data_IF_552877683152
#
_entry.id   IF_552877683152
#
_cell.length_a   1.000
_cell.length_b   1.000
_cell.length_c   1.000
_cell.angle_alpha   90.00
_cell.angle_beta   90.00
_cell.angle_gamma   90.00
#
_symmetry.space_group_name_H-M   'P 1'
#
loop_
_entity.id
_entity.type
_entity.pdbx_description
1 polymer ?
#
# COMPACT_ATOMS: atom_id res chain seq x y z
N UNK A 1 -23.34 23.78 2.20
CA UNK A 1 -23.56 23.01 3.48
C UNK A 1 -22.27 22.45 3.97
N UNK A 2 -22.14 22.37 5.15
CA UNK A 2 -20.67 21.77 5.65
C UNK A 2 -20.87 20.05 5.72
N UNK A 3 -20.46 19.38 5.66
CA UNK A 3 -20.66 18.15 5.81
C UNK A 3 -19.29 17.33 6.32
N UNK A 4 -19.80 16.91 7.71
CA UNK A 4 -18.71 16.31 8.45
C UNK A 4 -19.25 14.28 8.71
N UNK A 5 -17.66 13.86 8.64
CA UNK A 5 -17.93 12.20 8.97
C UNK A 5 -16.90 12.00 9.66
N UNK A 6 -17.74 11.22 10.53
CA UNK A 6 -16.44 10.61 11.69
C UNK A 6 -16.30 9.05 11.29
N UNK A 7 -15.51 8.36 11.72
CA UNK A 7 -14.61 7.31 11.48
C UNK A 7 -14.08 7.08 13.48
N UNK A 8 -13.89 5.60 13.01
CA UNK A 8 -13.29 5.08 14.65
C UNK A 8 -12.13 5.81 15.01
N UNK A 9 -10.80 5.94 14.01
CA UNK A 9 -9.93 6.81 14.82
C UNK A 9 -9.52 8.07 13.81
N UNK A 10 -10.83 8.37 13.80
CA UNK A 10 -10.44 10.16 13.08
C UNK A 10 -11.79 10.70 12.87
N UNK A 11 -11.77 11.56 11.79
CA UNK A 11 -12.87 12.27 11.04
C UNK A 11 -12.41 13.49 10.46
N UNK A 12 -13.41 13.92 9.02
CA UNK A 12 -12.95 14.69 8.27
C UNK A 12 -14.60 16.35 8.24
N UNK A 13 -14.31 16.61 7.75
CA UNK A 13 -14.87 18.35 7.44
C UNK A 13 -14.61 18.91 6.03
N UNK A 14 -15.55 19.07 5.72
CA UNK A 14 -15.39 20.06 4.32
C UNK A 14 -16.98 20.75 3.99
N UNK A 15 -16.74 21.61 3.39
CA UNK A 15 -17.95 22.20 2.45
C UNK A 15 -17.60 21.92 0.97
N UNK A 16 -18.93 21.20 0.39
CA UNK A 16 -18.74 21.23 -0.70
C UNK A 16 -18.60 22.61 -1.46
N UNK A 17 -17.89 22.37 -2.80
CA UNK A 17 -17.25 23.94 -3.44
C UNK A 17 -18.41 24.11 -4.50
N UNK A 18 -18.64 25.47 -4.28
CA UNK A 18 -20.07 26.04 -5.27
C UNK A 18 -20.02 25.81 -6.50
N UNK A 19 -18.76 26.10 -6.95
CA UNK A 19 -18.88 25.18 -8.61
C UNK A 19 -17.08 25.06 -8.55
N UNK A 20 -17.31 23.89 -9.37
CA UNK A 20 -16.25 22.71 -9.68
C UNK A 20 -15.57 23.34 -11.13
N UNK A 21 -14.65 23.89 -11.55
CA UNK A 21 -14.10 24.50 -12.50
C UNK A 21 -13.19 23.63 -12.59
N UNK A 22 -12.47 22.87 -12.58
CA UNK A 22 -11.57 21.71 -12.83
C UNK A 22 -11.78 20.92 -14.19
N UNK A 23 -11.13 21.68 -15.40
CA UNK A 23 -10.66 21.15 -16.42
C UNK A 23 -9.86 19.58 -16.27
N UNK A 24 -10.41 18.41 -16.50
CA UNK A 24 -9.78 17.09 -16.16
C UNK A 24 -8.79 17.23 -17.23
N UNK A 25 -7.60 17.63 -16.63
CA UNK A 25 -6.13 16.96 -18.04
C UNK A 25 -6.00 15.65 -17.79
N UNK A 26 -5.49 15.56 -18.81
CA UNK A 26 -4.80 14.09 -18.69
C UNK A 26 -4.04 13.57 -17.83
N UNK A 27 -3.65 12.46 -17.00
CA UNK A 27 -3.32 12.30 -16.03
C UNK A 27 -1.54 12.17 -16.53
N UNK A 28 -0.78 12.69 -15.81
CA UNK A 28 1.15 12.84 -16.01
C UNK A 28 1.62 11.66 -15.87
N UNK A 29 2.96 11.93 -15.27
CA UNK A 29 3.84 11.04 -14.96
C UNK A 29 3.28 10.63 -13.31
N UNK A 30 3.57 8.92 -12.86
CA UNK A 30 3.34 8.85 -11.35
C UNK A 30 4.70 8.83 -10.79
N UNK A 31 4.92 9.57 -10.23
CA UNK A 31 6.18 9.94 -9.79
C UNK A 31 6.28 10.07 -7.67
N UNK A 32 4.98 9.78 -7.61
CA UNK A 32 4.44 9.94 -5.79
C UNK A 32 2.90 9.76 -6.18
N UNK A 33 2.71 10.17 -4.75
CA UNK A 33 0.91 10.28 -4.05
C UNK A 33 0.80 11.92 -4.86
N UNK A 34 -0.24 11.69 -5.39
CA UNK A 34 -1.07 12.99 -5.28
C UNK A 34 -1.93 13.18 -3.89
N UNK A 35 -2.13 14.71 -3.38
CA UNK A 35 -2.50 14.77 -2.08
C UNK A 35 -3.91 14.54 -1.83
N UNK A 36 -4.59 13.99 -3.54
CA UNK A 36 -5.99 13.46 -3.28
C UNK A 36 -5.80 11.93 -2.92
N UNK A 37 -4.55 11.25 -3.16
CA UNK A 37 -4.28 9.86 -3.13
C UNK A 37 -4.29 10.04 -1.41
N UNK A 38 -3.26 10.45 -0.82
CA UNK A 38 -2.79 10.39 0.44
C UNK A 38 -4.27 10.66 1.13
N UNK A 39 -4.71 11.64 1.43
CA UNK A 39 -6.33 11.56 1.71
C UNK A 39 -7.31 10.73 1.48
N UNK A 40 -7.24 9.99 0.71
CA UNK A 40 -8.33 8.72 0.84
C UNK A 40 -7.92 7.76 1.14
N UNK A 41 -6.27 7.56 1.16
CA UNK A 41 -5.85 6.05 2.46
C UNK A 41 -5.84 6.93 3.50
N UNK A 42 -5.42 7.92 3.91
CA UNK A 42 -5.85 7.75 4.92
C UNK A 42 -6.95 7.93 5.75
N UNK A 43 -8.20 8.38 4.85
CA UNK A 43 -9.69 7.93 5.28
C UNK A 43 -10.06 6.80 4.99
N UNK A 44 -9.64 6.05 4.49
CA UNK A 44 -9.61 4.43 4.54
C UNK A 44 -8.75 3.79 6.08
N UNK A 45 -8.12 4.44 6.08
CA UNK A 45 -7.25 3.91 7.85
C UNK A 45 -7.79 4.33 8.70
N UNK A 46 -8.10 5.94 9.04
CA UNK A 46 -9.36 5.71 9.47
C UNK A 46 -10.44 5.11 9.86
N UNK A 47 -11.20 4.35 8.98
CA UNK A 47 -12.55 3.56 9.17
C UNK A 47 -11.76 2.29 9.20
N UNK A 48 -10.47 1.96 9.79
CA UNK A 48 -10.47 0.66 10.22
C UNK A 48 -10.45 -0.23 11.97
N UNK A 49 -11.34 -0.97 11.45
CA UNK A 49 -11.48 -1.48 12.71
C UNK A 49 -10.87 -2.75 13.09
N UNK A 50 -10.04 -2.50 14.39
CA UNK A 50 -8.81 -3.25 14.77
C UNK A 50 -9.19 -4.43 15.39
N UNK A 51 -10.23 -4.03 16.14
CA UNK A 51 -11.36 -5.16 16.83
C UNK A 51 -11.69 -6.52 16.07
N UNK A 52 -11.71 -6.25 14.91
CA UNK A 52 -12.06 -6.95 13.53
C UNK A 52 -11.23 -7.76 12.30
N UNK A 53 -9.97 -7.27 13.20
CA UNK A 53 -8.82 -7.48 11.85
C UNK A 53 -8.69 -9.14 12.95
N UNK A 54 -9.16 -10.20 12.54
CA UNK A 54 -8.67 -11.61 12.48
C UNK A 54 -7.81 -12.00 11.69
N UNK A 55 -6.89 -13.34 12.22
CA UNK A 55 -5.83 -14.15 11.44
C UNK A 55 -4.48 -12.67 12.50
N UNK A 56 -3.56 -13.77 11.55
CA UNK A 56 -1.98 -13.39 11.70
C UNK A 56 -1.67 -12.55 10.63
N UNK A 57 -1.12 -11.03 11.13
CA UNK A 57 -0.82 -9.93 10.53
C UNK A 57 0.60 -9.80 9.97
N UNK A 58 0.90 -9.42 9.34
CA UNK A 58 2.51 -9.10 8.72
C UNK A 58 2.28 -7.85 8.13
N UNK A 59 3.81 -6.79 8.45
CA UNK A 59 3.59 -6.02 7.71
C UNK A 59 5.49 -5.96 6.47
N UNK A 60 4.89 -5.62 5.42
CA UNK A 60 6.29 -6.38 4.47
C UNK A 60 6.04 -4.77 4.00
N UNK A 61 8.02 -4.65 3.42
CA UNK A 61 8.08 -3.70 2.66
C UNK A 61 9.11 -4.21 1.55
N UNK A 62 8.24 -4.70 0.30
CA UNK A 62 8.64 -5.60 -0.69
C UNK A 62 9.15 -4.21 -2.05
N UNK A 63 10.96 -4.38 -2.15
CA UNK A 63 11.54 -3.30 -3.17
C UNK A 63 12.09 -4.41 -4.49
N UNK A 64 12.37 -3.32 -5.30
CA UNK A 64 12.67 -3.82 -6.71
C UNK A 64 13.69 -2.80 -7.02
N UNK A 65 14.89 -3.87 -7.81
CA UNK A 65 16.09 -3.05 -7.69
C UNK A 65 16.10 -2.04 -8.76
N UNK A 66 15.96 -2.28 -10.19
CA UNK A 66 15.65 -1.79 -11.45
C UNK A 66 13.98 -1.29 -11.61
N UNK A 67 13.95 0.20 -12.04
CA UNK A 67 12.38 0.69 -11.95
C UNK A 67 11.71 -0.53 -13.05
N UNK A 68 10.62 -1.32 -13.21
CA UNK A 68 9.77 -1.54 -14.17
C UNK A 68 9.65 -0.50 -15.39
N UNK A 69 9.70 -0.96 -16.93
CA UNK A 69 9.80 -0.44 -17.70
C UNK A 69 8.65 0.19 -18.08
N UNK A 70 7.48 -0.34 -17.66
CA UNK A 70 6.34 0.34 -17.51
C UNK A 70 5.57 0.10 -16.40
N UNK A 71 4.29 0.96 -16.13
CA UNK A 71 3.51 0.99 -15.18
C UNK A 71 2.31 -0.59 -15.04
N UNK A 72 2.08 -0.94 -16.52
CA UNK A 72 1.65 -2.21 -16.76
C UNK A 72 2.36 -2.97 -16.20
N UNK A 73 4.13 -3.30 -15.87
CA UNK A 73 4.54 -4.15 -15.65
C UNK A 73 4.32 -4.33 -14.30
N UNK A 74 4.85 -3.37 -13.01
CA UNK A 74 4.47 -2.72 -12.36
C UNK A 74 3.18 -3.66 -11.35
N UNK A 75 2.43 -3.67 -12.47
CA UNK A 75 0.96 -3.83 -12.14
C UNK A 75 0.73 -5.19 -11.99
N UNK A 76 1.24 -6.00 -13.02
CA UNK A 76 1.27 -7.36 -13.36
C UNK A 76 2.28 -7.79 -11.87
N UNK A 77 3.20 -7.78 -11.72
CA UNK A 77 4.34 -8.22 -10.66
C UNK A 77 3.45 -8.20 -9.37
N UNK A 78 2.92 -7.08 -9.45
CA UNK A 78 1.98 -6.84 -7.66
C UNK A 78 0.88 -8.05 -7.83
N UNK A 79 0.17 -7.89 -9.02
CA UNK A 79 -1.25 -8.86 -9.22
C UNK A 79 -0.92 -10.25 -9.30
N UNK A 80 0.16 -10.64 -9.65
CA UNK A 80 0.73 -11.97 -9.74
C UNK A 80 1.49 -12.18 -8.16
N UNK A 81 1.54 -11.23 -7.66
CA UNK A 81 2.20 -11.82 -6.01
C UNK A 81 1.06 -11.91 -5.61
N UNK A 82 -0.19 -10.58 -5.07
CA UNK A 82 -1.28 -10.90 -4.33
C UNK A 82 -2.50 -12.24 -4.99
N UNK A 83 -2.02 -12.89 -6.15
CA UNK A 83 -2.90 -13.68 -6.58
C UNK A 83 -1.85 -15.34 -5.59
N UNK A 84 -0.94 -15.14 -5.39
CA UNK A 84 0.38 -16.25 -4.92
C UNK A 84 0.01 -16.44 -3.10
N UNK A 85 -0.44 -14.86 -2.60
CA UNK A 85 -0.87 -14.81 -1.25
C UNK A 85 -1.96 -15.08 -1.18
N UNK A 86 -2.93 -14.71 -1.74
CA UNK A 86 -4.25 -15.47 -2.11
C UNK A 86 -4.55 -16.95 -2.01
N UNK A 87 -3.31 -17.28 -2.60
CA UNK A 87 -3.54 -19.20 -2.79
C UNK A 87 -2.90 -19.84 -1.46
N UNK A 88 -1.83 -18.90 -0.99
CA UNK A 88 -1.38 -19.34 0.49
C UNK A 88 -2.23 -18.65 1.55
N UNK A 89 -3.68 -18.57 1.32
CA UNK A 89 -4.27 -18.15 2.53
C UNK A 89 -4.20 -17.06 3.08
N UNK A 90 -4.55 -15.90 2.07
CA UNK A 90 -4.28 -14.70 2.35
C UNK A 90 -6.08 -14.33 2.49
N UNK A 91 -6.52 -13.60 3.72
CA UNK A 91 -7.57 -13.52 3.69
C UNK A 91 -7.74 -11.64 3.74
N UNK A 92 -6.77 -10.76 4.13
CA UNK A 92 -6.63 -9.80 4.28
C UNK A 92 -5.69 -8.79 3.37
N UNK A 93 -5.64 -7.75 2.51
CA UNK A 93 -4.86 -6.84 2.24
C UNK A 93 -4.71 -5.71 1.73
N UNK A 94 -3.79 -4.62 2.37
CA UNK A 94 -3.94 -3.23 2.46
C UNK A 94 -2.73 -2.97 1.96
N UNK A 95 -2.37 -2.32 0.97
CA UNK A 95 -0.49 -2.16 0.30
C UNK A 95 -1.09 -0.80 -0.51
N UNK A 96 -0.02 -0.07 -1.03
CA UNK A 96 0.25 1.57 -1.36
C UNK A 96 2.08 1.03 -2.14
N UNK A 97 1.58 1.66 -3.73
CA UNK A 97 3.23 1.61 -3.87
C UNK A 97 3.81 3.14 -3.60
N UNK A 98 5.01 2.84 -2.85
CA UNK A 98 5.62 4.41 -2.35
C UNK A 98 6.84 4.40 -3.38
N UNK A 99 7.27 5.81 -3.96
CA UNK A 99 8.13 5.88 -4.71
C UNK A 99 9.81 6.15 -3.94
N UNK A 100 10.62 5.50 -4.23
CA UNK A 100 11.85 5.74 -3.08
C UNK A 100 12.59 6.79 -4.14
N UNK A 101 13.32 7.73 -3.31
CA UNK A 101 14.05 9.05 -3.45
C UNK A 101 14.73 8.50 -5.31
N UNK A 102 15.41 7.33 -5.17
CA UNK A 102 15.71 6.94 -6.45
C UNK A 102 14.95 6.82 -7.59
N UNK A 103 13.77 6.80 -7.57
CA UNK A 103 12.67 6.63 -8.75
C UNK A 103 12.62 5.15 -8.93
N UNK A 104 12.78 4.56 -7.71
CA UNK A 104 12.03 3.38 -7.82
C UNK A 104 10.63 2.87 -7.07
N UNK A 105 9.96 2.13 -7.38
CA UNK A 105 8.55 1.72 -6.53
C UNK A 105 9.28 0.83 -5.70
N UNK A 106 8.41 0.99 -4.34
CA UNK A 106 8.28 -0.37 -3.80
C UNK A 106 6.64 -0.24 -2.89
N UNK A 107 6.54 -1.24 -2.65
CA UNK A 107 5.74 -2.15 -2.19
C UNK A 107 5.11 -1.86 -0.33
N UNK A 108 4.41 -1.10 0.14
CA UNK A 108 4.57 -1.32 1.39
C UNK A 108 3.26 -1.96 1.76
N UNK A 109 3.10 -3.20 2.88
CA UNK A 109 1.78 -3.55 2.94
C UNK A 109 1.42 -4.14 4.14
N UNK A 110 0.47 -4.16 4.61
CA UNK A 110 -0.60 -4.71 5.76
C UNK A 110 -0.97 -6.31 5.17
N UNK A 111 -0.85 -7.12 5.76
CA UNK A 111 -1.23 -8.64 5.13
C UNK A 111 -1.44 -9.34 6.14
N UNK A 112 -3.17 -10.19 6.09
CA UNK A 112 -3.22 -10.86 7.26
C UNK A 112 -3.86 -12.60 6.31
N UNK A 113 -3.14 -13.48 7.18
CA UNK A 113 -3.58 -14.80 6.64
C UNK A 113 -4.43 -15.39 7.72
N UNK A 114 -5.13 -16.36 7.32
CA UNK A 114 -6.32 -17.02 8.11
C UNK A 114 -5.62 -17.93 9.26
N UNK A 115 -4.65 -18.78 8.84
CA UNK A 115 -3.63 -19.42 9.94
C UNK A 115 -2.81 -18.49 11.32
N UNK A 116 -2.53 -18.99 12.40
CA UNK A 116 -2.14 -18.71 13.53
C UNK A 116 -0.28 -18.26 13.54
N UNK A 117 0.12 -18.81 12.15
CA UNK A 117 1.49 -18.26 11.97
C UNK A 117 1.58 -18.00 10.28
N UNK A 118 2.35 -17.09 10.35
CA UNK A 118 2.51 -16.37 8.80
C UNK A 118 4.26 -16.92 8.45
N UNK A 119 3.82 -17.08 6.82
CA UNK A 119 5.26 -17.62 6.69
C UNK A 119 6.14 -16.65 5.85
N UNK A 120 6.86 -15.95 6.34
CA UNK A 120 7.68 -15.03 5.65
C UNK A 120 8.24 -15.22 4.86
N UNK A 121 9.21 -16.54 4.96
CA UNK A 121 9.85 -17.12 3.70
C UNK A 121 9.10 -16.86 2.30
N UNK A 122 7.70 -17.58 2.65
CA UNK A 122 6.61 -17.54 1.24
C UNK A 122 6.39 -16.33 0.64
N UNK A 123 6.30 -15.12 1.55
CA UNK A 123 6.04 -13.94 1.10
C UNK A 123 6.87 -13.09 0.38
N UNK A 124 8.39 -13.27 0.99
CA UNK A 124 9.66 -13.15 0.38
C UNK A 124 9.86 -13.82 -0.76
N UNK A 125 9.93 -15.09 -0.85
CA UNK A 125 9.72 -16.18 -1.91
C UNK A 125 9.37 -15.95 -3.09
N UNK A 126 7.75 -15.75 -2.84
CA UNK A 126 6.81 -15.48 -3.71
C UNK A 126 7.24 -13.85 -4.76
N UNK A 127 7.27 -12.79 -3.89
CA UNK A 127 8.18 -11.79 -4.67
C UNK A 127 9.21 -11.94 -5.14
N UNK A 128 10.48 -12.33 -4.68
CA UNK A 128 11.11 -12.62 -5.58
C UNK A 128 11.31 -12.55 -6.91
N UNK A 129 10.36 -14.28 -7.02
CA UNK A 129 9.78 -14.89 -7.98
C UNK A 129 9.09 -14.26 -8.68
N UNK A 130 8.19 -13.48 -8.74
CA UNK A 130 7.67 -12.28 -9.84
C UNK A 130 8.00 -11.03 -10.26
N UNK A 131 9.38 -10.38 -9.30
CA UNK A 131 10.50 -9.23 -9.53
C UNK A 131 11.31 -9.51 -10.22
N UNK A 132 11.25 -10.76 -10.64
CA UNK A 132 12.84 -11.24 -11.53
C UNK A 132 13.06 -10.42 -12.93
N UNK A 133 12.26 -9.95 -13.31
CA UNK A 133 12.71 -9.03 -14.71
C UNK A 133 13.31 -7.81 -14.26
N UNK A 134 13.54 -7.21 -12.86
CA UNK A 134 13.90 -6.03 -12.70
C UNK A 134 15.01 -5.86 -11.75
N UNK A 135 15.85 -6.96 -12.09
CA UNK A 135 16.82 -7.07 -10.94
C UNK A 135 17.16 -7.08 -9.40
N UNK A 136 17.27 -7.67 -8.56
CA UNK A 136 16.86 -7.49 -7.20
C UNK A 136 18.04 -7.26 -6.36
N UNK A 137 17.68 -5.80 -5.55
CA UNK A 137 18.89 -5.49 -4.72
C UNK A 137 17.75 -6.44 -3.49
N UNK A 138 18.70 -7.48 -3.16
CA UNK A 138 18.13 -8.24 -1.69
C UNK A 138 18.63 -7.71 -0.79
N UNK A 139 17.22 -6.42 -0.97
CA UNK A 139 17.82 -6.09 1.35
C UNK A 139 16.04 -6.01 1.69
N UNK A 140 15.59 -7.03 1.85
CA UNK A 140 14.39 -7.44 2.40
C UNK A 140 14.34 -6.87 4.08
N UNK A 141 14.36 -5.52 4.45
CA UNK A 141 14.40 -5.16 5.63
C UNK A 141 13.08 -5.58 6.18
N UNK A 142 13.10 -6.74 7.20
CA UNK A 142 12.34 -6.82 7.67
C UNK A 142 11.77 -5.22 9.24
N UNK A 143 11.00 -5.04 9.02
CA UNK A 143 10.09 -4.16 10.30
C UNK A 143 9.36 -4.53 10.77
N UNK A 144 9.65 -5.88 11.60
CA UNK A 144 8.87 -6.05 12.81
C UNK A 144 8.09 -5.38 13.61
N UNK A 145 6.86 -5.26 14.14
CA UNK A 145 5.95 -4.51 14.67
C UNK A 145 5.34 -3.44 14.27
N UNK A 146 3.76 -3.42 13.86
CA UNK A 146 3.43 -2.53 14.27
C UNK A 146 2.95 -1.58 14.55
N UNK A 147 4.34 0.05 14.57
CA UNK A 147 4.05 0.95 15.33
C UNK A 147 5.18 1.73 14.13
N UNK A 148 4.82 1.78 12.80
CA UNK A 148 4.90 3.35 12.55
C UNK A 148 4.36 3.82 11.04
N UNK A 149 2.89 4.13 11.37
CA UNK A 149 2.63 4.79 10.11
C UNK A 149 1.36 5.35 10.89
N UNK A 150 2.12 6.21 11.91
CA UNK A 150 1.55 7.35 12.77
C UNK A 150 2.16 8.17 13.10
N UNK A 151 3.47 7.90 12.64
CA UNK A 151 4.48 9.01 13.24
C UNK A 151 5.32 10.28 12.20
N UNK A 152 5.46 9.80 10.99
CA UNK A 152 5.09 10.00 9.47
C UNK A 152 5.20 11.42 8.83
N UNK A 153 3.88 11.67 9.78
CA UNK A 153 3.33 13.53 8.77
C UNK A 153 3.59 14.52 10.19
N UNK A 154 4.82 14.58 11.14
CA UNK A 154 5.27 16.42 11.45
C UNK A 154 6.41 16.55 10.69
N UNK A 155 6.30 17.45 9.85
CA UNK A 155 6.80 18.95 9.60
C UNK A 155 6.29 18.88 7.77
#
# INVERSE_FOLDING_TARGET
MPVITVYRHGGKGGVAPMNSPHIRTPRGEVQGWSPGAVRRNTEFLMCVREDKLTGAGLALTLTVRDCPATAKEWHNMRRAWEKRMLRAGMIRLHWVTEWQRRGVPHLHCAIWFSGTVYDVPLCIDAWLAVASSCRLLCVGSMVGLLMVLLDGFST
#
